data_IF_297329782261
#
_entry.id   IF_297329782261
#
_cell.length_a   1.000
_cell.length_b   1.000
_cell.length_c   1.000
_cell.angle_alpha   90.00
_cell.angle_beta   90.00
_cell.angle_gamma   90.00
#
_symmetry.space_group_name_H-M   'P 1'
#
loop_
_entity.id
_entity.type
_entity.pdbx_description
1 polymer ?
#
# COMPACT_ATOMS: atom_id res chain seq x y z
N UNK A 1 -16.74 6.10 9.58
CA UNK A 1 -15.70 5.14 9.28
C UNK A 1 -15.99 4.03 8.01
N UNK A 2 -14.96 4.50 6.96
CA UNK A 2 -15.36 3.47 5.60
C UNK A 2 -15.76 2.24 6.28
N UNK A 3 -16.41 1.39 5.68
CA UNK A 3 -16.81 -0.17 5.88
C UNK A 3 -15.89 -1.11 4.94
N UNK A 4 -14.84 -1.42 6.26
CA UNK A 4 -13.83 -2.36 5.33
C UNK A 4 -13.58 -3.57 6.58
N UNK A 5 -13.07 -4.48 6.09
CA UNK A 5 -12.78 -5.15 7.29
C UNK A 5 -11.38 -4.73 7.83
N UNK A 6 -10.94 -5.39 9.15
CA UNK A 6 -10.61 -5.39 9.80
C UNK A 6 -8.65 -5.35 9.58
N UNK A 7 -8.07 -5.28 10.31
CA UNK A 7 -6.58 -5.61 10.39
C UNK A 7 -6.38 -6.88 9.97
N UNK A 8 -6.94 -8.09 10.52
CA UNK A 8 -6.62 -9.18 10.86
C UNK A 8 -7.20 -10.33 9.79
N UNK A 9 -6.09 -11.13 8.98
CA UNK A 9 -6.10 -11.88 8.52
C UNK A 9 -6.10 -11.71 7.01
N UNK A 10 -5.37 -9.98 7.27
CA UNK A 10 -4.67 -9.24 6.08
C UNK A 10 -2.87 -9.21 5.90
N UNK A 11 -2.76 -9.37 4.80
CA UNK A 11 -1.01 -9.65 4.04
C UNK A 11 -0.68 -8.57 4.68
N UNK A 12 0.59 -8.12 5.29
CA UNK A 12 1.67 -7.34 5.26
C UNK A 12 2.29 -7.03 3.88
N UNK A 13 2.21 -5.92 3.92
CA UNK A 13 2.62 -5.14 2.36
C UNK A 13 3.78 -5.84 1.54
N UNK A 14 5.00 -6.44 2.31
CA UNK A 14 6.08 -7.05 1.89
C UNK A 14 5.86 -8.44 1.55
N UNK A 15 5.20 -9.06 2.17
CA UNK A 15 4.99 -10.12 1.81
C UNK A 15 3.69 -10.26 0.50
N UNK A 16 3.02 -9.39 0.59
CA UNK A 16 2.23 -9.12 -0.58
C UNK A 16 3.08 -9.02 -1.79
N UNK A 17 4.12 -8.48 -1.74
CA UNK A 17 5.54 -7.98 -2.93
C UNK A 17 6.03 -9.21 -3.41
N UNK A 18 6.77 -9.96 -2.09
CA UNK A 18 7.08 -10.83 -2.10
C UNK A 18 6.00 -11.81 -3.48
N UNK A 19 5.12 -12.46 -2.76
CA UNK A 19 3.84 -12.93 -3.85
C UNK A 19 3.87 -12.59 -5.24
N UNK A 20 3.91 -10.86 -5.40
CA UNK A 20 3.74 -10.34 -6.74
C UNK A 20 4.82 -11.18 -7.61
N UNK A 21 6.21 -10.83 -6.77
CA UNK A 21 7.01 -11.15 -7.48
C UNK A 21 7.71 -12.32 -8.58
N UNK A 22 7.22 -13.28 -7.34
CA UNK A 22 6.83 -14.91 -7.83
C UNK A 22 5.54 -15.32 -8.56
N UNK A 23 4.58 -14.33 -9.36
CA UNK A 23 3.76 -14.23 -10.10
C UNK A 23 4.27 -14.70 -11.42
N UNK A 24 3.89 -15.49 -11.99
CA UNK A 24 4.69 -15.54 -13.93
C UNK A 24 3.41 -14.79 -14.68
N UNK A 25 2.48 -14.07 -14.06
CA UNK A 25 1.70 -13.40 -15.10
C UNK A 25 1.52 -11.93 -14.60
N UNK A 26 2.87 -11.62 -14.14
CA UNK A 26 2.87 -10.13 -13.89
C UNK A 26 3.27 -9.24 -14.64
N UNK A 27 2.49 -8.20 -14.78
CA UNK A 27 2.78 -7.16 -15.97
C UNK A 27 4.04 -6.37 -15.71
N UNK A 28 4.73 -6.68 -16.58
CA UNK A 28 6.17 -5.57 -16.85
C UNK A 28 6.01 -4.49 -16.54
N UNK A 29 5.51 -3.74 -16.27
CA UNK A 29 5.18 -2.14 -15.32
C UNK A 29 5.02 -2.51 -13.93
N UNK A 30 3.96 -3.15 -13.53
CA UNK A 30 3.80 -3.70 -12.13
C UNK A 30 5.09 -3.95 -11.71
N UNK A 31 5.97 -4.57 -12.57
CA UNK A 31 7.41 -5.50 -11.68
C UNK A 31 8.05 -4.25 -11.68
N UNK A 32 8.21 -3.24 -12.73
CA UNK A 32 8.63 -1.85 -12.89
C UNK A 32 8.67 -1.22 -11.53
N UNK A 33 7.36 -0.82 -11.16
CA UNK A 33 7.20 -0.36 -10.32
C UNK A 33 7.44 -1.04 -8.79
N UNK A 34 7.03 -2.23 -8.80
CA UNK A 34 7.85 -3.03 -7.53
C UNK A 34 9.16 -2.76 -7.11
N UNK A 35 9.95 -3.14 -8.14
CA UNK A 35 11.65 -2.86 -8.18
C UNK A 35 12.13 -1.44 -8.15
N UNK A 36 11.40 -0.55 -8.22
CA UNK A 36 11.81 0.70 -7.62
C UNK A 36 11.32 1.10 -6.69
N UNK A 37 9.89 0.61 -6.12
CA UNK A 37 9.48 0.79 -4.70
C UNK A 37 10.28 0.26 -3.62
N UNK A 38 11.31 -0.85 -4.53
CA UNK A 38 12.24 -2.14 -3.08
C UNK A 38 13.27 -1.13 -2.93
N UNK A 39 13.39 -0.71 -3.84
CA UNK A 39 14.73 0.40 -4.09
C UNK A 39 14.75 1.89 -3.39
N UNK A 40 14.01 2.46 -3.35
CA UNK A 40 13.50 3.80 -3.22
C UNK A 40 13.38 4.04 -1.56
N UNK A 41 12.53 2.78 -0.97
CA UNK A 41 11.31 2.70 0.52
C UNK A 41 12.89 2.21 1.25
N UNK A 42 13.82 2.98 2.27
CA UNK A 42 14.43 2.06 3.32
C UNK A 42 14.08 1.07 3.59
N UNK A 43 14.53 0.05 3.91
CA UNK A 43 14.77 -1.46 4.72
C UNK A 43 13.81 -1.12 6.15
N UNK A 44 14.79 0.02 6.55
CA UNK A 44 13.97 0.63 8.14
C UNK A 44 12.90 1.35 7.87
N UNK A 45 11.83 1.62 7.09
CA UNK A 45 10.64 2.08 6.99
C UNK A 45 9.50 0.88 7.34
N UNK A 46 9.91 -0.20 6.43
CA UNK A 46 8.61 -1.39 6.93
C UNK A 46 9.40 -1.82 7.71
N UNK A 47 10.35 -1.73 8.59
CA UNK A 47 10.86 -2.41 9.95
C UNK A 47 10.09 -1.55 10.82
N UNK A 48 9.75 -0.32 10.65
CA UNK A 48 8.89 0.57 11.80
C UNK A 48 7.37 0.67 11.47
N UNK A 49 6.91 0.16 10.65
CA UNK A 49 5.57 0.74 9.89
C UNK A 49 5.06 -0.79 9.30
N UNK A 50 4.17 -1.41 10.25
CA UNK A 50 3.30 -2.16 9.37
C UNK A 50 2.31 -1.70 7.91
N UNK A 51 1.83 -2.08 7.41
CA UNK A 51 0.88 -1.56 6.11
C UNK A 51 0.39 -3.14 5.66
N UNK A 52 -1.28 -2.83 6.05
CA UNK A 52 -1.74 -4.02 5.36
C UNK A 52 -3.01 -3.34 4.60
N UNK A 53 -2.91 -3.46 3.17
CA UNK A 53 -4.18 -3.20 2.50
C UNK A 53 -5.13 -3.74 2.40
N UNK A 54 -6.37 -3.45 2.52
CA UNK A 54 -7.59 -4.02 2.25
C UNK A 54 -8.02 -4.38 1.27
N UNK A 55 -7.14 -4.10 -0.37
CA UNK A 55 -7.69 -4.35 -0.98
C UNK A 55 -6.17 -4.60 -2.07
N UNK A 56 -5.30 -5.69 -2.00
CA UNK A 56 -3.74 -5.70 -2.56
C UNK A 56 -4.32 -5.07 -4.25
N UNK A 57 -4.99 -5.99 -4.86
CA UNK A 57 -5.46 -6.01 -6.03
C UNK A 57 -5.09 -4.43 -6.94
N UNK A 58 -5.94 -3.75 -6.17
CA UNK A 58 -5.57 -2.39 -6.40
C UNK A 58 -4.65 -1.70 -6.89
N UNK A 59 -2.99 -2.53 -6.77
CA UNK A 59 -1.79 -2.30 -6.85
C UNK A 59 -0.92 -2.63 -7.69
N UNK A 60 -1.71 -3.89 -8.13
CA UNK A 60 -1.03 -4.49 -9.25
C UNK A 60 -1.65 -5.06 -10.09
N UNK A 61 -3.24 -4.99 -9.67
CA UNK A 61 -3.77 -5.50 -11.35
C UNK A 61 -3.57 -5.00 -12.59
N UNK A 62 -3.39 -5.53 -13.62
CA UNK A 62 -3.55 -4.41 -15.05
C UNK A 62 -4.61 -4.21 -15.10
N UNK A 63 -4.88 -2.96 -16.24
CA UNK A 63 -6.09 -2.81 -16.47
C UNK A 63 -7.07 -3.58 -16.93
N UNK A 64 -6.85 -4.39 -18.01
CA UNK A 64 -7.26 -5.86 -18.61
C UNK A 64 -8.17 -6.52 -17.44
N UNK A 65 -7.90 -6.85 -16.15
CA UNK A 65 -8.65 -7.26 -15.34
C UNK A 65 -8.75 -6.53 -14.07
N UNK A 66 -9.34 -5.43 -14.45
CA UNK A 66 -10.43 -4.49 -13.79
C UNK A 66 -11.45 -4.48 -14.58
N UNK A 67 -12.55 -5.37 -13.81
CA UNK A 67 -13.82 -5.47 -13.57
C UNK A 67 -14.19 -3.76 -13.63
N UNK A 68 -15.63 -3.53 -14.07
CA UNK A 68 -16.06 -2.20 -14.45
C UNK A 68 -16.05 -1.52 -12.74
N UNK A 69 -16.83 -2.42 -11.94
CA UNK A 69 -16.79 -1.98 -10.80
C UNK A 69 -15.50 -1.40 -10.18
N UNK A 70 -14.14 -2.19 -10.38
CA UNK A 70 -13.26 -1.69 -9.43
C UNK A 70 -13.13 -0.11 -10.21
N UNK A 71 -13.29 0.33 -11.44
CA UNK A 71 -13.16 1.26 -11.98
C UNK A 71 -13.88 2.74 -11.05
N UNK A 72 -15.07 2.64 -10.59
CA UNK A 72 -15.88 3.42 -9.96
C UNK A 72 -15.16 3.95 -8.83
N UNK A 73 -14.36 3.01 -8.33
CA UNK A 73 -13.72 3.16 -6.61
C UNK A 73 -12.16 3.16 -6.82
N UNK A 74 -11.78 3.15 -8.39
CA UNK A 74 -10.05 3.52 -8.32
C UNK A 74 -9.09 4.31 -7.83
N UNK A 75 -10.42 5.66 -7.13
CA UNK A 75 -9.77 6.71 -6.41
C UNK A 75 -9.67 6.48 -5.29
N UNK A 76 -9.92 5.44 -4.47
CA UNK A 76 -10.10 5.16 -3.19
C UNK A 76 -9.08 3.87 -2.66
N UNK A 77 -8.28 3.88 -1.32
CA UNK A 77 -7.03 2.76 -1.01
C UNK A 77 -7.61 3.50 0.42
N UNK A 78 -7.84 1.85 1.21
CA UNK A 78 -7.48 1.77 2.41
C UNK A 78 -6.80 0.81 2.89
N UNK A 79 -6.08 1.21 3.39
CA UNK A 79 -4.66 0.42 4.27
C UNK A 79 -4.49 0.81 6.08
N UNK A 80 -4.60 -0.20 6.40
CA UNK A 80 -4.15 -0.79 8.32
C UNK A 80 -2.79 -0.32 8.75
N UNK A 81 -2.68 0.98 8.78
CA UNK A 81 -1.38 0.97 9.58
C UNK A 81 -0.76 0.97 11.18
N UNK A 82 0.20 0.35 10.99
CA UNK A 82 0.74 0.20 13.03
C UNK A 82 2.17 0.60 12.90
N UNK A 83 2.10 0.58 13.91
CA UNK A 83 3.80 1.22 14.43
C UNK A 83 4.45 0.17 15.08
N UNK A 84 5.44 -0.47 15.01
CA UNK A 84 5.96 -1.94 15.39
C UNK A 84 7.00 -1.20 16.33
N UNK A 85 7.56 0.09 16.15
CA UNK A 85 7.94 0.17 17.65
C UNK A 85 7.12 1.29 18.59
N UNK A 86 8.10 1.75 19.75
CA UNK A 86 7.44 2.42 20.56
C UNK A 86 7.70 4.52 20.14
N UNK A 87 6.86 4.45 20.21
CA UNK A 87 6.70 6.16 19.09
C UNK A 87 7.30 6.92 20.72
N UNK A 88 7.13 6.58 22.08
CA UNK A 88 6.97 7.48 22.99
C UNK A 88 5.87 7.80 23.50
N UNK A 89 5.38 8.57 24.59
CA UNK A 89 4.24 9.06 25.08
C UNK A 89 3.84 10.79 24.62
N UNK A 90 5.18 11.32 23.70
CA UNK A 90 5.13 12.31 23.47
C UNK A 90 3.55 12.61 21.95
N UNK A 91 2.39 13.24 22.14
CA UNK A 91 1.45 13.14 21.13
C UNK A 91 1.88 13.99 20.22
N UNK A 92 2.73 14.96 19.98
CA UNK A 92 3.50 15.39 19.16
C UNK A 92 4.44 14.47 18.27
N UNK A 93 4.84 13.33 18.22
CA UNK A 93 5.67 12.45 17.60
C UNK A 93 4.62 11.47 17.00
N UNK A 94 3.18 11.40 17.60
CA UNK A 94 2.26 10.52 16.78
C UNK A 94 1.43 11.27 16.22
N UNK A 95 1.42 12.34 16.09
CA UNK A 95 0.91 13.34 15.11
C UNK A 95 1.72 13.62 14.00
N UNK A 96 3.53 13.68 14.51
CA UNK A 96 4.42 13.86 13.17
C UNK A 96 4.62 12.83 12.58
N UNK A 97 4.31 11.18 12.73
CA UNK A 97 4.10 10.20 12.45
C UNK A 97 2.69 9.98 11.48
N UNK A 98 2.27 10.45 11.80
CA UNK A 98 0.60 10.11 10.93
C UNK A 98 0.92 10.64 9.92
N UNK A 99 1.54 12.39 10.34
CA UNK A 99 1.97 12.96 8.91
C UNK A 99 2.24 12.42 7.84
N UNK A 100 3.57 11.98 8.30
CA UNK A 100 4.55 11.43 7.68
C UNK A 100 4.05 10.34 6.91
N UNK A 101 3.30 9.53 7.14
CA UNK A 101 2.82 8.68 6.41
C UNK A 101 1.62 8.64 5.71
N UNK A 102 0.91 9.85 5.83
CA UNK A 102 -0.12 10.49 4.83
C UNK A 102 0.50 10.81 3.71
N UNK A 103 2.33 11.75 3.62
CA UNK A 103 2.82 11.44 2.91
C UNK A 103 2.81 11.17 1.63
N UNK A 104 3.84 9.93 2.19
CA UNK A 104 4.27 8.80 1.89
C UNK A 104 3.45 8.15 1.08
N UNK A 105 1.77 8.14 1.40
CA UNK A 105 1.17 7.13 1.00
C UNK A 105 -0.20 8.14 -0.12
N UNK A 106 -0.04 9.55 0.12
CA UNK A 106 -1.30 9.61 -0.84
C UNK A 106 -1.38 9.86 -2.65
N UNK A 107 0.51 9.98 -2.53
CA UNK A 107 0.59 9.98 -4.53
C UNK A 107 0.08 9.18 -5.27
N UNK A 108 0.40 7.66 -4.48
CA UNK A 108 -0.09 6.37 -4.68
C UNK A 108 -1.90 6.17 -5.64
N UNK A 109 -2.71 7.02 -4.50
CA UNK A 109 -3.63 6.75 -4.41
C UNK A 109 -4.20 8.07 -5.62
N UNK A 110 -3.85 9.01 -5.67
CA UNK A 110 -4.18 10.29 -7.03
C UNK A 110 -3.75 9.33 -7.99
N UNK A 111 -2.80 8.66 -8.32
CA UNK A 111 -1.84 8.19 -9.95
C UNK A 111 -3.04 7.41 -10.31
N UNK A 112 -3.83 6.57 -9.34
CA UNK A 112 -4.08 5.03 -10.15
C UNK A 112 -5.16 5.59 -10.51
N UNK A 113 -5.81 6.37 -10.55
CA UNK A 113 -7.28 6.66 -11.74
C UNK A 113 -6.68 7.11 -13.34
N UNK A 114 -5.43 7.63 -13.13
CA UNK A 114 -4.74 8.04 -14.31
C UNK A 114 -3.38 7.11 -15.08
N UNK A 115 -3.36 5.89 -14.42
CA UNK A 115 -2.29 4.76 -15.09
C UNK A 115 -3.02 3.69 -15.65
N UNK A 116 -3.23 4.45 -16.99
CA UNK A 116 -4.10 3.46 -18.13
C UNK A 116 -3.35 2.81 -18.78
#
# INVERSE_FOLDING_TARGET
MPKVPGPDGLLDWNELMERAQKDPELHPAAAAIIRFKRKEIPPAFFRIFTFRPVNFNNFLSPPKQRNMELEKDSFRSYVWIRANENIGDDPRLHVAAAAYISDATMIETALRPHSR
#
